data_IF_104476786477
#
_entry.id   IF_104476786477
#
_cell.length_a   1.000
_cell.length_b   1.000
_cell.length_c   1.000
_cell.angle_alpha   90.00
_cell.angle_beta   90.00
_cell.angle_gamma   90.00
#
_symmetry.space_group_name_H-M   'P 1'
#
loop_
_entity.id
_entity.type
_entity.pdbx_description
1 polymer ?
#
# COMPACT_ATOMS: atom_id res chain seq x y z
N UNK A 1 25.29 8.45 31.02
CA UNK A 1 24.26 8.43 30.78
C UNK A 1 23.75 8.09 29.71
N UNK A 2 23.09 6.96 28.84
CA UNK A 2 21.92 7.06 27.61
C UNK A 2 21.46 6.00 27.70
N UNK A 3 19.89 6.24 27.77
CA UNK A 3 18.46 5.15 27.87
C UNK A 3 18.53 4.38 26.82
N UNK A 4 19.40 2.80 26.72
CA UNK A 4 19.08 2.26 25.63
C UNK A 4 17.35 1.53 25.92
N UNK A 5 16.87 1.87 25.49
CA UNK A 5 15.33 1.18 25.73
C UNK A 5 15.55 0.20 24.71
N UNK A 6 15.10 -1.17 24.84
CA UNK A 6 15.06 -2.26 24.10
C UNK A 6 14.20 -2.20 23.16
N UNK A 7 14.49 -1.68 21.79
CA UNK A 7 13.96 -1.29 20.99
C UNK A 7 13.33 -2.96 20.43
N UNK A 8 12.60 -3.88 20.44
CA UNK A 8 11.82 -4.52 19.84
C UNK A 8 10.69 -4.79 18.55
N UNK A 9 10.53 -3.80 18.52
CA UNK A 9 9.20 -3.45 17.04
C UNK A 9 9.74 -2.34 16.15
N UNK A 10 9.63 -2.69 15.34
CA UNK A 10 9.38 -1.77 14.42
C UNK A 10 7.70 -1.57 13.57
N UNK A 11 6.83 -0.91 13.63
CA UNK A 11 6.25 -0.27 12.69
C UNK A 11 5.85 0.58 11.72
N UNK A 12 5.10 0.02 10.55
CA UNK A 12 5.06 0.83 9.54
C UNK A 12 3.73 0.77 9.12
N UNK A 13 2.97 2.12 9.43
CA UNK A 13 1.42 1.79 9.16
C UNK A 13 1.15 3.28 8.32
N UNK A 14 1.40 3.39 6.98
CA UNK A 14 1.20 2.41 6.28
C UNK A 14 2.14 2.19 4.91
N UNK A 15 2.91 1.00 4.47
CA UNK A 15 3.53 1.33 3.63
C UNK A 15 2.96 1.86 2.32
N UNK A 16 1.54 1.88 2.33
CA UNK A 16 0.86 2.40 0.73
C UNK A 16 0.77 4.04 0.97
N UNK A 17 0.94 5.32 1.87
CA UNK A 17 1.32 6.22 1.85
C UNK A 17 2.17 6.67 1.21
N UNK A 18 3.79 6.11 0.93
CA UNK A 18 4.46 5.95 0.20
C UNK A 18 3.71 6.31 -1.12
N UNK A 19 3.28 5.98 -1.75
CA UNK A 19 3.19 5.38 -3.46
C UNK A 19 1.86 6.16 -3.72
N UNK A 20 0.64 6.42 -2.96
CA UNK A 20 -0.77 7.17 -3.55
C UNK A 20 -0.81 7.85 -4.48
N UNK A 21 0.32 9.00 -4.24
CA UNK A 21 0.68 10.32 -4.53
C UNK A 21 1.88 10.16 -5.87
N UNK A 22 2.52 8.87 -5.83
CA UNK A 22 3.49 9.09 -6.82
C UNK A 22 3.08 8.29 -8.13
N UNK A 23 2.70 7.33 -8.14
CA UNK A 23 2.69 6.20 -9.01
C UNK A 23 1.14 5.66 -8.88
N UNK A 24 0.55 5.87 -10.37
CA UNK A 24 -1.00 5.32 -10.75
C UNK A 24 -0.63 4.16 -10.84
N UNK A 25 -1.99 3.24 -10.94
CA UNK A 25 -2.48 1.81 -10.71
C UNK A 25 -1.64 1.13 -12.47
N UNK A 26 -1.60 1.83 -13.54
CA UNK A 26 -0.61 1.19 -14.50
C UNK A 26 0.71 0.09 -14.72
N UNK A 27 0.38 -0.60 -15.35
CA UNK A 27 1.75 -1.96 -14.85
C UNK A 27 2.79 -1.66 -15.11
N UNK A 28 3.77 -0.31 -15.36
CA UNK A 28 4.54 0.10 -15.55
C UNK A 28 4.96 0.42 -14.11
N UNK A 29 4.10 1.88 -13.60
CA UNK A 29 4.31 1.77 -12.10
C UNK A 29 4.17 0.91 -10.96
N UNK A 30 3.20 0.06 -11.18
CA UNK A 30 3.19 -1.13 -10.36
C UNK A 30 3.83 -2.04 -10.45
N UNK A 31 5.23 -1.69 -11.77
CA UNK A 31 6.46 -2.43 -11.81
C UNK A 31 7.60 -2.07 -10.45
N UNK A 32 7.60 -0.55 -10.86
CA UNK A 32 8.33 0.22 -10.14
C UNK A 32 7.92 0.48 -8.89
N UNK A 33 6.99 -0.16 -8.05
CA UNK A 33 6.27 0.16 -7.10
C UNK A 33 6.75 -1.05 -5.80
N UNK A 34 6.60 -2.15 -6.49
CA UNK A 34 6.57 -3.40 -6.24
C UNK A 34 8.55 -3.34 -6.35
N UNK A 35 9.29 -2.57 -7.28
CA UNK A 35 10.81 -2.84 -7.04
C UNK A 35 11.14 -2.16 -5.60
N UNK A 36 10.45 -0.93 -5.54
CA UNK A 36 10.99 -0.15 -4.18
C UNK A 36 10.74 -1.18 -2.69
N UNK A 37 9.41 -1.91 -2.59
CA UNK A 37 8.64 -2.35 -2.05
C UNK A 37 9.98 -3.45 -1.65
N UNK A 38 10.09 -4.28 -2.30
CA UNK A 38 11.38 -4.99 -2.17
C UNK A 38 12.31 -4.44 -2.06
N UNK A 39 13.09 -3.50 -1.88
CA UNK A 39 14.51 -2.69 -1.67
C UNK A 39 14.01 -2.43 -0.04
N UNK A 40 13.00 -1.89 0.54
CA UNK A 40 12.46 -1.38 1.54
C UNK A 40 12.32 -2.51 2.34
N UNK A 41 11.30 -3.59 1.88
CA UNK A 41 11.45 -5.16 2.87
C UNK A 41 12.47 -6.02 2.35
N UNK A 42 13.59 -5.42 1.85
CA UNK A 42 15.34 -6.37 2.37
C UNK A 42 16.04 -5.11 3.61
N UNK A 43 15.38 -3.72 3.15
CA UNK A 43 16.16 -3.49 4.74
C UNK A 43 15.90 -3.55 6.25
N UNK A 44 14.13 -4.08 5.60
CA UNK A 44 13.87 -3.72 7.17
C UNK A 44 14.08 -5.32 7.56
N UNK A 45 14.13 -6.71 6.61
CA UNK A 45 14.24 -7.98 7.15
C UNK A 45 16.01 -8.03 7.79
N UNK A 46 17.01 -7.03 7.13
CA UNK A 46 18.21 -7.21 7.71
C UNK A 46 18.27 -6.39 9.25
N UNK A 47 17.14 -5.52 9.21
CA UNK A 47 17.70 -4.75 10.32
C UNK A 47 16.55 -6.32 12.00
N UNK A 48 15.66 -6.71 11.23
CA UNK A 48 14.99 -7.02 11.99
C UNK A 48 16.04 -8.18 12.68
N UNK A 49 16.78 -9.00 11.69
CA UNK A 49 17.80 -10.02 11.95
C UNK A 49 18.94 -9.38 12.52
N UNK A 50 19.59 -8.43 12.26
CA UNK A 50 20.34 -7.73 12.96
C UNK A 50 20.55 -7.25 14.50
N UNK A 51 19.35 -7.06 14.89
CA UNK A 51 18.49 -6.47 16.52
C UNK A 51 17.83 -7.64 16.81
N UNK A 52 17.21 -8.55 16.38
CA UNK A 52 16.25 -9.36 16.93
C UNK A 52 14.81 -8.47 17.42
N UNK A 53 14.44 -7.84 16.41
CA UNK A 53 13.55 -7.34 16.60
C UNK A 53 12.22 -7.98 15.50
N UNK A 54 11.01 -7.58 15.53
CA UNK A 54 9.54 -7.98 14.72
C UNK A 54 9.27 -6.49 13.96
N UNK A 55 9.08 -6.65 12.67
CA UNK A 55 8.53 -5.94 11.63
C UNK A 55 7.44 -6.09 11.28
N UNK A 56 6.28 -5.18 11.82
CA UNK A 56 5.14 -5.34 11.17
C UNK A 56 4.86 -3.65 10.41
N UNK A 57 4.02 -4.42 9.32
CA UNK A 57 4.08 -3.33 8.00
C UNK A 57 2.09 -3.93 7.51
N UNK A 58 1.72 -2.67 7.75
CA UNK A 58 0.27 -2.59 7.26
C UNK A 58 0.32 -2.00 5.81
N UNK A 59 -0.69 -2.61 4.73
CA UNK A 59 -1.15 -2.50 3.58
C UNK A 59 -2.28 -1.60 3.11
N UNK A 60 -2.36 -0.20 2.75
CA UNK A 60 -3.94 -0.05 2.64
C UNK A 60 -4.15 -0.39 1.09
N UNK A 61 -5.39 -0.96 1.00
CA UNK A 61 -5.84 -1.07 -0.17
C UNK A 61 -7.32 -0.54 -0.52
N UNK A 62 -7.62 -0.31 -2.20
CA UNK A 62 -8.77 0.36 -2.42
C UNK A 62 -9.97 -0.27 -3.47
N UNK A 63 -10.98 -0.27 -3.35
CA UNK A 63 -11.61 -1.36 -3.56
C UNK A 63 -11.86 -1.37 -5.36
N UNK A 64 -12.06 -2.57 -5.96
CA UNK A 64 -12.42 -2.23 -7.03
C UNK A 64 -13.78 -2.23 -7.72
N UNK A 65 -14.10 -1.22 -8.25
CA UNK A 65 -15.52 -1.05 -8.93
C UNK A 65 -15.27 -1.23 -10.38
N UNK A 66 -15.90 -2.08 -10.86
CA UNK A 66 -16.19 -2.40 -12.29
C UNK A 66 -17.38 -1.48 -13.00
N UNK A 67 -16.83 -0.71 -14.20
CA UNK A 67 -17.45 -0.14 -14.58
C UNK A 67 -18.51 -0.80 -15.36
N UNK A 68 -20.19 -0.96 -15.23
CA UNK A 68 -21.06 -1.97 -15.80
C UNK A 68 -21.00 -1.57 -17.41
N UNK A 69 -20.76 -2.80 -17.87
CA UNK A 69 -21.57 -2.75 -19.83
C UNK A 69 -22.05 -1.46 -20.43
N UNK A 70 -21.67 -0.41 -20.77
CA UNK A 70 -22.89 0.33 -21.48
C UNK A 70 -23.06 1.30 -21.22
N UNK A 71 -22.92 1.80 -20.47
CA UNK A 71 -22.68 3.76 -20.09
C UNK A 71 -21.22 4.30 -20.22
N UNK A 72 -20.65 4.25 -21.45
CA UNK A 72 -19.38 5.37 -21.82
C UNK A 72 -19.66 7.18 -20.98
N UNK A 73 -19.38 7.28 -19.86
CA UNK A 73 -19.97 8.04 -19.51
C UNK A 73 -19.37 8.70 -18.04
N UNK A 74 -18.12 8.18 -17.43
CA UNK A 74 -16.80 8.95 -16.22
C UNK A 74 -17.70 10.40 -16.00
N UNK A 75 -18.41 10.07 -15.18
CA UNK A 75 -18.93 12.17 -14.45
C UNK A 75 -18.60 11.69 -12.53
N UNK A 76 -17.27 11.48 -12.70
CA UNK A 76 -17.10 11.62 -10.80
C UNK A 76 -17.79 13.16 -10.11
N UNK A 77 -18.60 13.70 -9.81
CA UNK A 77 -19.88 14.61 -9.46
C UNK A 77 -20.95 14.21 -9.21
N UNK A 78 -22.09 15.04 -9.53
CA UNK A 78 -23.49 14.66 -8.96
C UNK A 78 -23.63 12.92 -9.27
N UNK A 79 -22.94 11.96 -8.58
CA UNK A 79 -23.14 10.91 -9.24
C UNK A 79 -24.55 9.55 -8.39
N UNK A 80 -25.38 9.00 -9.54
CA UNK A 80 -26.13 8.59 -9.15
C UNK A 80 -26.31 6.93 -8.83
N UNK A 81 -24.73 6.09 -8.75
CA UNK A 81 -24.72 4.91 -7.83
C UNK A 81 -23.03 4.76 -8.37
N UNK A 82 -22.12 4.29 -7.27
CA UNK A 82 -21.23 3.38 -7.30
C UNK A 82 -21.20 2.53 -6.03
N UNK A 83 -20.75 1.34 -5.85
CA UNK A 83 -20.64 0.40 -4.66
C UNK A 83 -19.93 -0.72 -5.16
N UNK A 84 -18.88 -1.06 -4.18
CA UNK A 84 -18.12 -2.13 -3.65
C UNK A 84 -17.73 -1.79 -2.23
N UNK A 85 -17.61 -3.04 -1.63
CA UNK A 85 -16.43 -4.20 -1.82
C UNK A 85 -17.59 -5.58 -2.28
N UNK A 86 -18.01 -6.18 -2.91
CA UNK A 86 -17.71 -7.33 -3.58
C UNK A 86 -16.25 -8.53 -2.97
N UNK A 87 -15.60 -7.85 -2.79
CA UNK A 87 -13.89 -8.03 -2.41
C UNK A 87 -12.75 -8.67 -3.27
N UNK A 88 -12.53 -7.64 -4.26
CA UNK A 88 -12.18 -7.32 -5.35
C UNK A 88 -11.19 -6.55 -4.86
N UNK A 89 -10.19 -6.03 -4.41
CA UNK A 89 -9.15 -5.03 -4.03
C UNK A 89 -8.17 -5.11 -4.91
N UNK A 90 -7.47 -3.13 -5.07
CA UNK A 90 -6.27 -3.15 -6.02
C UNK A 90 -5.50 -2.18 -4.94
N UNK A 91 -4.46 -2.01 -5.30
CA UNK A 91 -3.65 -1.18 -4.89
C UNK A 91 -3.79 0.46 -4.91
N UNK A 92 -4.08 0.78 -3.52
CA UNK A 92 -4.27 2.28 -3.04
C UNK A 92 -3.50 3.20 -3.71
#
# INVERSE_FOLDING_TARGET
SRNRFPLKLIVLDSVAALFRSEFDNTPSDLRKRASLFFKISGKLKQLANKFGLAVVITNQVTDFVESSDGLSGLRIGNLRYMCSSGRRVVPA
#
